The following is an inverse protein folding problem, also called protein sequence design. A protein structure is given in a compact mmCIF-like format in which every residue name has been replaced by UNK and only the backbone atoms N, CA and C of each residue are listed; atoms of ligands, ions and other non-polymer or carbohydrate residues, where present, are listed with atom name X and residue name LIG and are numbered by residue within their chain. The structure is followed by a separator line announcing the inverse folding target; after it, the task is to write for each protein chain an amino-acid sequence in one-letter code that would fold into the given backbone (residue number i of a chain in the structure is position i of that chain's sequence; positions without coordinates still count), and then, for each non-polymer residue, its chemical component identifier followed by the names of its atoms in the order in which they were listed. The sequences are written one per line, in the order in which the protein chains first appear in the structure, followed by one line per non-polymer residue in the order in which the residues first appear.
data_IF_234621351662
#
_entry.id   IF_234621351662
#
_cell.length_a   1.000
_cell.length_b   1.000
_cell.length_c   1.000
_cell.angle_alpha   90.00
_cell.angle_beta   90.00
_cell.angle_gamma   90.00
#
_symmetry.space_group_name_H-M   'P 1'
#
loop_
_entity.id
_entity.type
_entity.pdbx_description
1 polymer ?
#
# COMPACT_ATOMS: atom_id res chain seq x y z
N UNK A 1 18.76 -0.53 -12.28
CA UNK A 1 18.30 0.77 -11.24
C UNK A 1 16.91 0.66 -11.69
N UNK A 2 16.61 0.31 -10.13
CA UNK A 2 14.64 0.75 -10.03
C UNK A 2 14.29 1.73 -10.64
N UNK A 3 13.55 1.95 -11.40
CA UNK A 3 12.57 2.69 -11.78
C UNK A 3 11.86 3.28 -10.82
N UNK A 4 12.22 4.30 -10.28
CA UNK A 4 11.43 4.81 -9.38
C UNK A 4 10.53 5.52 -10.27
N UNK A 5 8.76 5.29 -9.72
CA UNK A 5 7.70 5.98 -10.14
C UNK A 5 7.56 7.08 -9.35
N UNK A 6 7.98 8.40 -10.04
CA UNK A 6 7.87 9.14 -9.05
C UNK A 6 6.12 9.53 -8.58
N UNK A 7 5.91 9.60 -7.58
CA UNK A 7 4.50 10.24 -7.06
C UNK A 7 4.20 11.89 -7.68
N UNK A 8 2.79 11.36 -7.91
CA UNK A 8 2.31 13.34 -8.40
C UNK A 8 2.94 14.16 -7.18
N UNK A 9 3.02 15.50 -7.89
CA UNK A 9 4.09 16.80 -7.23
C UNK A 9 3.69 16.26 -5.94
N UNK A 10 5.30 16.64 -5.00
CA UNK A 10 5.34 16.90 -3.64
C UNK A 10 4.76 18.03 -3.25
N UNK A 11 3.82 18.32 -2.34
CA UNK A 11 3.23 19.16 -2.12
C UNK A 11 3.51 19.54 -1.28
N UNK A 12 4.52 21.37 -1.51
CA UNK A 12 4.86 22.14 -0.35
C UNK A 12 3.54 22.43 0.99
N UNK A 13 4.04 22.02 2.53
CA UNK A 13 3.09 22.76 3.24
C UNK A 13 3.24 23.90 3.16
N UNK A 14 2.13 24.47 3.72
CA UNK A 14 2.35 26.17 3.34
C UNK A 14 2.76 26.03 4.86
N UNK A 15 2.87 27.72 5.14
CA UNK A 15 3.10 28.57 6.11
C UNK A 15 2.48 28.29 7.32
N UNK A 16 2.62 29.03 8.88
CA UNK A 16 1.59 28.38 9.87
C UNK A 16 0.51 28.81 10.11
N UNK A 17 -0.58 29.06 8.79
CA UNK A 17 -1.46 29.33 8.74
C UNK A 17 -2.47 28.85 7.31
N UNK A 18 -3.24 28.83 6.93
CA UNK A 18 -4.63 29.08 7.69
C UNK A 18 -4.67 27.33 7.14
N UNK A 19 -5.44 26.41 8.52
CA UNK A 19 -5.84 25.14 8.27
C UNK A 19 -7.39 24.73 8.20
N UNK A 20 -7.71 23.99 7.52
CA UNK A 20 -9.90 23.73 7.71
C UNK A 20 -9.81 22.83 7.45
N UNK A 21 -10.83 22.72 8.21
CA UNK A 21 -11.49 21.24 7.98
C UNK A 21 -12.99 21.07 7.46
N UNK A 22 -13.58 20.42 6.13
CA UNK A 22 -14.62 19.88 5.87
C UNK A 22 -15.13 18.87 6.32
N UNK A 23 -16.50 19.05 7.06
CA UNK A 23 -17.13 17.57 6.90
C UNK A 23 -18.13 17.39 5.79
N UNK A 24 -18.46 16.45 5.31
CA UNK A 24 -19.58 15.98 3.90
C UNK A 24 -19.88 14.64 4.46
N UNK A 25 -21.74 14.15 4.19
CA UNK A 25 -22.18 13.07 4.28
C UNK A 25 -21.76 12.04 3.09
N UNK A 26 -21.03 11.05 3.23
CA UNK A 26 -20.70 10.59 2.00
C UNK A 26 -21.88 9.88 1.20
N UNK A 27 -22.83 9.51 1.69
CA UNK A 27 -24.20 9.01 1.38
C UNK A 27 -25.00 10.01 0.23
N UNK A 28 -25.16 11.41 1.19
CA UNK A 28 -26.01 12.35 0.28
C UNK A 28 -25.47 13.12 -0.16
N UNK A 29 -24.14 13.39 -0.20
CA UNK A 29 -23.27 14.35 -0.57
C UNK A 29 -23.39 15.70 0.16
N UNK A 30 -23.92 16.09 1.49
CA UNK A 30 -24.56 17.07 1.78
C UNK A 30 -23.33 17.56 2.64
N UNK A 31 -22.71 18.81 2.70
CA UNK A 31 -21.11 19.31 3.59
C UNK A 31 -22.49 19.67 4.66
N UNK A 32 -22.09 19.32 5.77
CA UNK A 32 -22.62 19.03 6.79
C UNK A 32 -21.82 20.39 7.97
N UNK A 33 -20.46 20.56 7.34
CA UNK A 33 -19.84 21.37 7.99
C UNK A 33 -18.97 22.32 6.98
N UNK A 34 -18.85 23.35 6.65
CA UNK A 34 -17.17 23.71 6.00
C UNK A 34 -16.48 24.39 6.93
N UNK A 35 -16.53 24.72 8.11
CA UNK A 35 -15.76 24.90 9.12
C UNK A 35 -15.87 24.47 10.33
N UNK A 36 -15.38 23.18 10.32
CA UNK A 36 -15.28 22.14 11.34
C UNK A 36 -14.34 22.33 12.22
N UNK A 37 -14.59 22.62 13.54
CA UNK A 37 -13.64 23.52 14.56
C UNK A 37 -13.28 22.49 15.45
N UNK A 38 -12.13 21.74 14.36
CA UNK A 38 -11.20 20.61 15.29
C UNK A 38 -9.93 20.88 15.62
N UNK A 39 -9.30 20.46 16.59
CA UNK A 39 -8.41 20.97 17.43
C UNK A 39 -7.40 19.33 17.08
N UNK A 40 -5.96 19.94 18.37
CA UNK A 40 -5.09 19.02 18.15
C UNK A 40 -5.38 17.94 17.11
N UNK A 41 -5.45 18.17 15.91
CA UNK A 41 -5.03 17.55 14.54
C UNK A 41 -3.93 17.17 14.05
N UNK A 42 -3.66 15.96 14.20
CA UNK A 42 -2.45 14.72 13.68
C UNK A 42 -3.25 14.32 12.07
N UNK A 43 -2.37 14.49 10.83
CA UNK A 43 -2.70 14.11 9.72
C UNK A 43 -1.47 13.23 9.51
N UNK A 44 -1.87 11.65 9.12
CA UNK A 44 -0.54 10.67 9.07
C UNK A 44 -1.14 9.82 7.96
N UNK A 45 -0.27 10.00 6.65
CA UNK A 45 -0.21 9.59 5.56
C UNK A 45 0.50 7.86 5.65
N UNK A 46 0.18 6.75 5.32
CA UNK A 46 0.75 5.89 5.12
C UNK A 46 1.25 4.95 4.30
N UNK A 47 2.28 4.43 3.61
CA UNK A 47 2.60 3.81 2.60
C UNK A 47 2.11 2.59 2.59
N UNK A 48 1.13 1.96 1.38
CA UNK A 48 0.26 0.93 1.57
C UNK A 48 -0.81 0.78 2.76
N UNK A 49 -1.38 1.88 3.46
CA UNK A 49 -2.34 1.75 4.32
C UNK A 49 -2.56 3.34 4.26
N UNK A 50 -4.29 3.14 4.61
CA UNK A 50 -4.86 4.24 5.01
C UNK A 50 -4.41 5.46 5.81
N UNK A 51 -4.74 6.26 5.11
CA UNK A 51 -4.47 7.56 6.21
C UNK A 51 -4.98 7.59 7.43
N UNK A 52 -4.00 8.09 8.55
CA UNK A 52 -4.69 7.88 9.90
C UNK A 52 -4.81 9.42 10.89
N UNK A 53 -6.18 9.65 10.52
CA UNK A 53 -6.49 11.30 11.04
C UNK A 53 -6.82 11.02 12.47
N UNK A 54 -6.51 12.46 13.58
CA UNK A 54 -6.73 11.98 14.77
C UNK A 54 -7.00 13.44 15.14
N UNK A 55 -8.40 13.71 15.70
CA UNK A 55 -8.54 15.09 16.00
C UNK A 55 -9.02 15.09 17.52
N UNK A 56 -9.20 16.75 17.92
CA UNK A 56 -10.45 16.53 19.44
C UNK A 56 -11.24 17.77 18.53
N UNK A 57 -12.59 17.44 19.03
CA UNK A 57 -13.68 18.56 18.82
C UNK A 57 -14.31 19.13 20.39
N UNK A 58 -15.00 20.00 20.40
CA UNK A 58 -15.86 19.96 21.60
C UNK A 58 -16.87 19.48 21.63
N UNK A 59 -17.45 18.77 22.73
CA UNK A 59 -19.13 17.86 23.02
C UNK A 59 -19.88 17.68 22.33
N UNK A 60 -19.87 19.29 22.49
CA UNK A 60 -21.28 19.68 21.54
C UNK A 60 -21.74 19.02 20.14
N UNK A 61 -20.36 19.19 19.50
CA UNK A 61 -20.70 18.75 18.41
C UNK A 61 -21.39 16.99 18.24
N UNK A 62 -21.28 16.17 19.03
CA UNK A 62 -21.42 14.94 19.35
C UNK A 62 -22.80 14.84 19.14
N UNK A 63 -24.31 15.72 19.05
CA UNK A 63 -25.31 14.90 18.75
C UNK A 63 -25.75 15.96 17.32
N UNK A 64 -25.36 16.85 17.05
CA UNK A 64 -25.18 18.15 16.09
C UNK A 64 -25.71 17.85 14.94
N UNK A 65 -26.80 18.15 14.57
CA UNK A 65 -27.10 18.23 13.26
C UNK A 65 -27.25 18.77 12.21
N UNK A 66 -27.10 18.86 11.34
CA UNK A 66 -27.55 19.83 9.80
C UNK A 66 -29.40 20.09 9.90
N UNK A 67 -29.44 20.94 8.85
CA UNK A 67 -31.09 21.66 9.20
C UNK A 67 -31.83 20.53 8.24
N UNK A 68 -31.21 19.57 7.18
CA UNK A 68 -31.94 18.04 6.94
C UNK A 68 -31.54 17.31 7.78
N UNK A 69 -31.72 17.45 9.51
CA UNK A 69 -30.99 16.15 10.15
C UNK A 69 -30.36 15.33 10.29
N UNK A 70 -29.13 15.24 9.27
CA UNK A 70 -27.80 14.57 8.51
C UNK A 70 -27.33 14.84 10.09
N UNK A 71 -26.33 14.29 11.18
CA UNK A 71 -25.07 14.52 11.89
C UNK A 71 -23.70 14.94 11.29
N UNK A 72 -23.50 15.93 12.15
CA UNK A 72 -22.38 16.70 11.61
C UNK A 72 -21.04 15.12 11.76
N UNK A 73 -20.96 14.74 12.89
CA UNK A 73 -20.26 13.62 13.07
C UNK A 73 -20.90 12.12 13.16
N UNK A 74 -21.22 11.97 12.22
CA UNK A 74 -21.50 10.29 12.21
C UNK A 74 -20.59 9.51 11.41
N UNK A 75 -20.43 8.47 12.85
CA UNK A 75 -19.15 7.31 12.10
C UNK A 75 -20.15 6.65 10.95
N UNK A 76 -19.37 6.14 9.77
CA UNK A 76 -19.20 5.58 8.65
C UNK A 76 -20.11 6.04 7.43
N UNK A 77 -20.03 7.37 7.96
CA UNK A 77 -21.27 7.97 7.10
C UNK A 77 -20.62 9.61 6.96
N UNK A 78 -19.55 10.54 7.71
CA UNK A 78 -19.03 11.63 7.47
C UNK A 78 -17.87 11.22 7.07
N UNK A 79 -17.22 11.79 5.66
CA UNK A 79 -15.98 12.13 5.41
C UNK A 79 -15.30 13.75 5.99
N UNK A 80 -14.17 13.51 6.58
CA UNK A 80 -13.32 14.62 7.14
C UNK A 80 -12.02 15.08 6.38
N UNK A 81 -12.54 16.02 5.64
CA UNK A 81 -11.20 16.26 4.57
C UNK A 81 -10.01 17.26 5.73
N UNK A 82 -8.89 17.57 5.41
CA UNK A 82 -8.40 18.43 5.91
C UNK A 82 -7.57 19.32 4.75
N UNK A 83 -7.55 20.79 4.83
CA UNK A 83 -7.24 21.73 3.67
C UNK A 83 -5.70 22.28 4.36
N UNK A 84 -5.23 22.69 3.60
CA UNK A 84 -4.20 23.56 4.05
C UNK A 84 -3.72 24.74 2.92
N UNK A 85 -3.63 25.55 2.78
CA UNK A 85 -3.54 26.72 1.82
C UNK A 85 -4.16 26.26 0.37
N UNK A 86 -5.39 25.98 0.30
CA UNK A 86 -6.22 25.61 -0.39
C UNK A 86 -6.16 24.39 -1.32
N UNK A 87 -5.27 23.58 -0.75
CA UNK A 87 -4.70 22.13 -0.78
C UNK A 87 -5.29 20.90 -0.10
N UNK A 88 -6.09 19.97 -0.44
CA UNK A 88 -6.39 19.10 0.31
C UNK A 88 -4.86 18.25 0.98
N UNK A 89 -4.90 17.84 2.33
CA UNK A 89 -3.55 17.17 2.82
C UNK A 89 -3.73 15.92 3.14
N UNK A 90 -5.36 15.62 3.43
CA UNK A 90 -5.59 14.21 3.84
C UNK A 90 -6.96 14.42 3.83
N UNK A 91 -7.35 13.36 3.90
CA UNK A 91 -9.24 13.21 4.84
C UNK A 91 -9.40 11.57 4.59
N UNK A 92 -10.55 11.53 4.87
CA UNK A 92 -11.19 10.13 5.78
C UNK A 92 -12.38 10.11 6.29
N UNK A 93 -12.82 8.80 6.61
CA UNK A 93 -14.44 8.12 6.89
C UNK A 93 -13.87 8.60 8.68
N UNK A 94 -15.01 9.59 9.19
CA UNK A 94 -14.86 9.58 10.53
C UNK A 94 -15.32 7.81 11.03
N UNK A 95 -14.44 7.14 11.93
CA UNK A 95 -14.79 6.09 12.27
C UNK A 95 -15.02 5.38 13.40
N UNK A 96 -14.84 6.68 14.61
CA UNK A 96 -15.01 7.10 15.83
C UNK A 96 -14.92 8.19 16.71
N UNK A 97 -15.81 7.98 17.68
CA UNK A 97 -15.63 9.16 18.35
C UNK A 97 -16.14 8.80 19.53
N UNK A 98 -14.87 9.38 20.56
CA UNK A 98 -14.66 9.13 22.15
C UNK A 98 -14.83 10.23 22.89
N UNK A 99 -15.60 9.92 24.14
CA UNK A 99 -15.58 10.72 25.47
C UNK A 99 -13.53 11.14 25.92
N UNK A 100 -13.26 11.80 25.89
CA UNK A 100 -12.17 11.92 26.49
C UNK A 100 -12.37 13.24 27.05
N UNK A 101 -12.45 13.20 28.69
CA UNK A 101 -12.61 14.46 30.35
C UNK A 101 -13.66 15.04 29.10
N UNK A 102 -12.88 16.89 28.89
CA UNK A 102 -13.86 17.76 28.24
C UNK A 102 -13.63 17.87 26.36
N UNK A 103 -13.23 17.22 25.88
CA UNK A 103 -13.61 16.42 24.30
C UNK A 103 -14.03 15.63 24.38
N UNK A 104 -14.28 15.42 23.07
CA UNK A 104 -14.70 13.93 21.93
C UNK A 104 -13.08 14.03 21.23
N UNK A 105 -12.62 12.65 21.37
CA UNK A 105 -11.42 12.50 20.78
C UNK A 105 -12.17 11.77 19.28
N UNK A 106 -11.84 11.93 17.90
CA UNK A 106 -12.31 11.84 16.99
C UNK A 106 -11.28 10.83 16.05
N UNK A 107 -11.49 9.36 15.84
CA UNK A 107 -10.68 8.56 14.70
C UNK A 107 -11.13 8.34 13.44
N UNK A 108 -10.53 9.15 12.45
CA UNK A 108 -10.61 8.96 11.22
C UNK A 108 -10.12 8.64 9.85
N UNK A 109 -10.22 7.43 9.09
CA UNK A 109 -9.99 6.39 8.62
C UNK A 109 -9.63 6.43 7.30
N UNK A 110 -8.48 6.69 6.47
CA UNK A 110 -8.37 6.93 5.25
C UNK A 110 -9.46 5.83 4.17
N UNK A 111 -9.77 6.66 2.86
CA UNK A 111 -11.26 5.72 2.29
C UNK A 111 -10.49 4.36 2.03
N UNK A 112 -9.45 3.96 1.72
CA UNK A 112 -8.78 2.40 1.69
C UNK A 112 -9.49 1.59 2.77
N UNK A 113 -9.66 2.46 4.21
CA UNK A 113 -10.27 1.49 5.13
C UNK A 113 -11.55 0.96 5.25
N UNK A 114 -12.03 1.73 4.14
CA UNK A 114 -13.57 1.05 4.03
C UNK A 114 -13.67 0.03 3.19
N UNK A 115 -12.54 -0.86 2.53
CA UNK A 115 -12.51 -2.50 2.36
C UNK A 115 -12.13 -3.35 3.22
N UNK A 116 -11.91 -2.73 4.26
CA UNK A 116 -11.80 -3.94 5.59
C UNK A 116 -12.82 -4.61 6.09
N UNK A 117 -13.13 -5.31 6.32
CA UNK A 117 -13.88 -6.34 6.67
C UNK A 117 -15.77 -6.27 5.60
N UNK A 118 -15.30 -5.86 4.64
CA UNK A 118 -16.13 -5.85 3.41
C UNK A 118 -16.07 -7.41 2.97
N UNK A 119 -17.05 -8.41 2.86
CA UNK A 119 -17.32 -9.75 2.08
C UNK A 119 -17.47 -9.28 0.80
N UNK A 120 -17.51 -10.09 0.28
CA UNK A 120 -17.69 -11.01 -1.42
C UNK A 120 -18.85 -11.34 -1.09
N UNK A 121 -20.01 -10.81 -1.91
CA UNK A 121 -20.99 -11.25 -2.12
C UNK A 121 -21.68 -12.14 -3.40
N UNK A 122 -20.89 -11.78 -4.11
CA UNK A 122 -21.11 -12.23 -5.75
C UNK A 122 -19.73 -12.79 -6.13
N UNK A 123 -19.45 -14.00 -6.80
CA UNK A 123 -18.01 -14.14 -6.93
C UNK A 123 -17.69 -13.33 -7.81
N UNK A 124 -16.28 -12.95 -8.20
CA UNK A 124 -15.76 -12.11 -9.10
C UNK A 124 -15.15 -13.40 -9.83
N UNK A 125 -14.95 -13.22 -11.62
CA UNK A 125 -13.94 -14.22 -12.35
C UNK A 125 -13.23 -13.00 -13.46
N UNK A 126 -11.87 -13.57 -13.85
CA UNK A 126 -11.74 -13.01 -14.87
C UNK A 126 -10.88 -14.17 -15.67
N UNK A 127 -11.05 -13.97 -16.85
CA UNK A 127 -10.73 -15.07 -18.09
C UNK A 127 -12.12 -15.59 -18.41
N UNK A 128 -11.81 -16.88 -18.65
CA UNK A 128 -12.86 -17.43 -19.39
C UNK A 128 -13.03 -17.31 -20.77
N UNK A 129 -13.93 -17.48 -21.57
CA UNK A 129 -14.28 -17.66 -23.23
C UNK A 129 -15.36 -17.07 -23.77
N UNK A 130 -15.36 -15.55 -23.45
CA UNK A 130 -16.26 -14.43 -24.03
C UNK A 130 -15.05 -13.85 -25.24
N UNK A 131 -15.15 -14.09 -26.66
CA UNK A 131 -14.48 -13.33 -27.55
C UNK A 131 -13.68 -12.09 -27.07
N UNK A 132 -12.56 -11.75 -26.61
CA UNK A 132 -11.50 -11.01 -26.17
C UNK A 132 -10.87 -11.52 -25.14
N UNK A 133 -10.48 -12.69 -24.85
CA UNK A 133 -9.22 -13.48 -23.94
C UNK A 133 -7.91 -13.45 -24.11
N UNK A 134 -7.71 -12.33 -25.00
CA UNK A 134 -6.38 -12.35 -25.53
C UNK A 134 -4.94 -12.09 -23.90
N UNK A 135 -4.43 -13.55 -23.35
CA UNK A 135 -3.22 -12.94 -22.30
C UNK A 135 -3.13 -14.03 -21.11
N UNK A 136 -2.04 -14.36 -20.20
CA UNK A 136 -1.64 -15.24 -19.42
C UNK A 136 -2.24 -15.27 -18.42
N UNK A 137 -3.05 -14.87 -17.77
CA UNK A 137 -3.71 -14.63 -16.73
C UNK A 137 -4.28 -12.52 -16.61
N UNK A 138 -4.46 -12.71 -14.94
CA UNK A 138 -4.88 -11.45 -14.74
C UNK A 138 -4.06 -10.65 -13.78
N UNK A 139 -3.55 -8.91 -14.42
CA UNK A 139 -2.59 -8.54 -13.41
C UNK A 139 -3.26 -8.11 -12.07
N UNK A 140 -2.80 -8.67 -11.00
CA UNK A 140 -2.97 -8.34 -9.57
C UNK A 140 -3.62 -6.82 -9.08
N UNK A 141 -3.37 -5.64 -10.17
CA UNK A 141 -3.63 -4.59 -10.07
C UNK A 141 -5.00 -4.46 -10.86
N UNK A 142 -5.37 -4.95 -11.56
CA UNK A 142 -6.65 -5.13 -12.07
C UNK A 142 -7.77 -6.04 -11.28
N UNK A 143 -7.51 -6.88 -10.34
CA UNK A 143 -7.75 -7.57 -9.53
C UNK A 143 -8.11 -6.31 -8.34
N UNK A 144 -7.20 -5.86 -8.02
CA UNK A 144 -7.85 -4.90 -7.20
C UNK A 144 -8.53 -3.69 -7.57
N UNK A 145 -8.58 -3.18 -8.87
CA UNK A 145 -9.35 -2.11 -9.63
C UNK A 145 -11.06 -2.90 -9.21
N UNK A 146 -11.30 -4.13 -9.51
CA UNK A 146 -12.57 -4.76 -10.12
C UNK A 146 -13.15 -4.95 -8.34
N UNK A 147 -12.21 -4.98 -7.44
CA UNK A 147 -12.80 -4.99 -5.72
C UNK A 147 -12.95 -3.90 -5.60
N UNK A 148 -12.36 -2.60 -5.92
CA UNK A 148 -12.60 -1.18 -5.33
C UNK A 148 -14.12 -1.21 -6.23
N UNK A 149 -14.45 -1.31 -7.58
CA UNK A 149 -15.67 -1.35 -8.73
C UNK A 149 -16.50 -1.95 -8.04
N UNK A 150 -16.25 -3.29 -7.14
CA UNK A 150 -17.51 -4.15 -6.46
C UNK A 150 -17.91 -3.48 -5.48
N UNK A 151 -17.00 -2.60 -4.46
CA UNK A 151 -17.13 -1.92 -3.46
C UNK A 151 -18.56 -0.65 -3.37
N UNK A 152 -17.84 -0.09 -4.58
CA UNK A 152 -18.93 1.03 -5.24
C UNK A 152 -20.10 0.54 -5.66
N UNK A 153 -20.08 -0.52 -6.34
CA UNK A 153 -21.22 -0.82 -6.63
C UNK A 153 -22.40 -1.77 -5.83
N UNK A 154 -21.58 -1.77 -4.48
CA UNK A 154 -22.71 -1.82 -3.22
C UNK A 154 -23.84 -0.77 -2.76
N UNK A 155 -24.91 -1.37 -2.85
CA UNK A 155 -25.87 0.34 -2.03
C UNK A 155 -24.82 0.93 -0.52
N UNK A 156 -24.90 2.34 -1.15
CA UNK A 156 -24.01 3.13 -0.09
C UNK A 156 -23.06 3.24 0.02
N UNK A 157 -22.18 2.39 -1.21
CA UNK A 157 -20.68 1.81 -0.86
C UNK A 157 -19.85 2.70 -1.90
N UNK A 158 -20.97 3.46 -2.89
CA UNK A 158 -20.23 3.89 -4.03
C UNK A 158 -19.15 5.80 -3.40
N UNK A 159 -17.95 5.40 -2.72
CA UNK A 159 -17.55 6.31 -2.67
C UNK A 159 -17.00 7.25 -3.43
N UNK A 160 -16.86 7.39 -4.72
CA UNK A 160 -16.62 8.34 -5.74
C UNK A 160 -14.78 8.07 -5.98
N UNK A 161 -14.34 6.75 -5.20
CA UNK A 161 -12.91 6.89 -5.53
C UNK A 161 -12.32 5.98 -7.00
N UNK A 162 -11.01 7.14 -7.65
CA UNK A 162 -10.59 6.25 -8.48
C UNK A 162 -8.98 5.94 -8.53
N UNK A 163 -8.47 5.26 -9.04
CA UNK A 163 -7.64 4.26 -9.40
C UNK A 163 -6.55 4.52 -9.98
N UNK A 164 -5.27 4.67 -10.31
CA UNK A 164 -4.31 4.46 -11.10
C UNK A 164 -4.35 3.33 -11.65
N UNK A 165 -3.86 3.96 -13.53
CA UNK A 165 -3.93 2.68 -14.46
C UNK A 165 -2.47 1.61 -14.32
N UNK A 166 -1.56 2.10 -13.58
CA UNK A 166 -0.46 1.34 -13.69
C UNK A 166 -0.41 -0.55 -13.59
N UNK A 167 -0.03 -1.15 -14.64
CA UNK A 167 0.36 -2.23 -14.56
C UNK A 167 1.71 -3.13 -13.73
N UNK A 168 1.32 -4.27 -13.31
CA UNK A 168 2.70 -5.20 -12.92
C UNK A 168 3.08 -6.22 -14.20
N UNK A 169 4.03 -6.67 -14.29
CA UNK A 169 4.19 -7.95 -14.98
C UNK A 169 3.74 -9.29 -14.27
N UNK A 170 3.08 -9.68 -13.06
CA UNK A 170 2.62 -10.61 -12.41
C UNK A 170 1.44 -11.04 -13.06
N UNK A 171 1.12 -12.35 -13.29
CA UNK A 171 -0.48 -12.65 -13.95
C UNK A 171 -0.75 -14.10 -12.78
N UNK A 172 -2.40 -13.62 -12.61
CA UNK A 172 -2.73 -14.46 -11.78
C UNK A 172 -3.76 -15.60 -12.39
N UNK A 173 -4.02 -16.71 -12.15
CA UNK A 173 -5.06 -17.72 -12.50
C UNK A 173 -4.85 -19.00 -12.51
N UNK A 174 -5.37 -20.02 -13.34
CA UNK A 174 -5.26 -21.09 -13.24
C UNK A 174 -5.75 -22.03 -14.40
N UNK A 175 -5.45 -22.52 -15.22
CA UNK A 175 -5.39 -23.43 -16.75
C UNK A 175 -6.43 -24.44 -16.67
N UNK A 176 -7.41 -24.33 -17.28
CA UNK A 176 -8.19 -24.82 -17.58
C UNK A 176 -8.71 -25.77 -19.07
N UNK A 177 -9.06 -27.15 -19.50
CA UNK A 177 -9.49 -28.14 -20.17
C UNK A 177 -11.17 -27.86 -20.56
N UNK A 178 -11.72 -27.03 -21.60
CA UNK A 178 -12.87 -27.31 -22.26
C UNK A 178 -13.47 -28.25 -22.99
N UNK A 179 -14.27 -29.49 -23.01
CA UNK A 179 -14.71 -30.07 -24.47
C UNK A 179 -15.15 -29.63 -25.30
N UNK A 180 -16.13 -28.70 -25.03
CA UNK A 180 -16.72 -27.47 -26.23
C UNK A 180 -17.68 -26.63 -25.18
N UNK A 181 -17.54 -25.15 -25.81
CA UNK A 181 -18.45 -24.55 -25.09
C UNK A 181 -20.03 -24.30 -25.57
N UNK A 182 -20.54 -24.85 -24.72
CA UNK A 182 -22.13 -24.84 -24.90
C UNK A 182 -23.12 -23.38 -25.39
N UNK A 183 -24.32 -23.85 -26.46
CA UNK A 183 -24.47 -23.21 -27.48
C UNK A 183 -25.16 -21.67 -26.55
N UNK A 184 -25.24 -21.53 -25.30
CA UNK A 184 -25.61 -20.62 -24.48
C UNK A 184 -24.26 -19.57 -23.68
N UNK A 185 -22.73 -20.03 -23.95
CA UNK A 185 -21.59 -19.69 -24.04
C UNK A 185 -21.38 -20.24 -22.23
N UNK A 186 -21.70 -21.13 -21.76
CA UNK A 186 -21.29 -21.70 -20.52
C UNK A 186 -20.36 -22.76 -20.80
N UNK A 187 -19.69 -22.76 -20.15
CA UNK A 187 -18.33 -24.03 -20.03
C UNK A 187 -18.68 -25.56 -19.52
N UNK A 188 -19.36 -26.33 -20.02
CA UNK A 188 -19.50 -27.27 -19.61
C UNK A 188 -18.55 -27.96 -18.72
N UNK A 189 -18.19 -29.39 -17.77
CA UNK A 189 -18.22 -29.43 -16.70
C UNK A 189 -16.34 -29.60 -16.51
N UNK A 190 -15.48 -28.28 -16.42
CA UNK A 190 -14.02 -28.36 -16.32
C UNK A 190 -13.58 -29.68 -15.86
N UNK A 191 -13.02 -30.16 -16.45
CA UNK A 191 -11.67 -31.06 -16.45
C UNK A 191 -10.56 -30.27 -15.90
N UNK A 192 -9.97 -30.14 -14.75
CA UNK A 192 -8.95 -29.85 -14.65
C UNK A 192 -8.15 -30.55 -15.51
N UNK A 193 -7.01 -29.38 -16.26
CA UNK A 193 -5.30 -29.95 -16.55
C UNK A 193 -4.76 -30.26 -15.46
N UNK A 194 -3.88 -31.15 -15.37
CA UNK A 194 -2.79 -31.70 -14.49
C UNK A 194 -1.66 -30.35 -14.48
N UNK A 195 -2.31 -29.33 -14.62
CA UNK A 195 -1.32 -28.22 -14.72
C UNK A 195 -1.11 -27.33 -13.48
N UNK A 196 0.13 -27.17 -12.25
CA UNK A 196 -0.16 -26.50 -11.42
C UNK A 196 -0.92 -25.16 -11.90
N UNK A 197 -1.80 -24.76 -11.02
CA UNK A 197 -1.80 -23.18 -10.75
C UNK A 197 -1.09 -22.26 -11.00
N UNK A 198 -1.45 -20.86 -11.96
CA UNK A 198 -0.36 -19.96 -12.28
C UNK A 198 -0.29 -19.26 -10.96
N UNK A 199 0.87 -19.58 -10.83
CA UNK A 199 0.79 -18.66 -9.22
C UNK A 199 0.85 -17.40 -8.59
N UNK A 200 0.83 -17.50 -7.89
CA UNK A 200 0.27 -15.67 -7.62
C UNK A 200 1.42 -14.31 -7.84
N UNK A 201 2.34 -14.70 -7.97
CA UNK A 201 3.98 -14.07 -7.52
C UNK A 201 4.85 -14.51 -8.88
N UNK A 202 3.85 -15.22 -9.96
CA UNK A 202 4.44 -15.52 -11.42
C UNK A 202 4.34 -14.23 -12.78
N UNK A 203 5.67 -13.94 -12.91
CA UNK A 203 5.77 -12.76 -13.91
C UNK A 203 5.34 -13.73 -15.43
N UNK A 204 4.57 -13.38 -16.39
CA UNK A 204 4.53 -14.12 -17.38
C UNK A 204 5.59 -13.73 -18.50
N UNK A 205 6.86 -14.48 -18.89
CA UNK A 205 7.71 -14.01 -19.42
C UNK A 205 7.40 -14.16 -21.22
N UNK A 206 7.71 -13.93 -22.17
CA UNK A 206 7.72 -14.03 -23.73
C UNK A 206 7.72 -15.05 -24.03
N UNK A 207 8.62 -15.78 -23.60
CA UNK A 207 9.11 -17.39 -23.69
C UNK A 207 8.04 -18.66 -22.80
N UNK A 208 7.92 -18.14 -22.13
CA UNK A 208 6.70 -18.73 -21.33
C UNK A 208 5.32 -19.10 -22.22
N UNK A 209 5.06 -20.41 -22.40
CA UNK A 209 3.82 -20.89 -22.96
C UNK A 209 2.97 -21.70 -22.07
N UNK A 210 1.75 -20.99 -22.49
CA UNK A 210 0.53 -21.91 -22.32
C UNK A 210 0.47 -23.10 -21.85
N UNK A 211 0.26 -24.30 -20.99
CA UNK A 211 0.37 -25.25 -21.03
C UNK A 211 -0.08 -26.18 -22.59
N UNK A 212 0.06 -27.39 -22.60
CA UNK A 212 -0.78 -27.86 -24.24
C UNK A 212 -1.98 -28.39 -23.20
N UNK A 213 -2.73 -27.92 -24.35
CA UNK A 213 -4.31 -28.22 -24.27
C UNK A 213 -4.66 -29.88 -24.34
N UNK A 214 -5.50 -30.70 -23.82
CA UNK A 214 -5.40 -31.69 -24.17
C UNK A 214 -6.12 -32.32 -25.72
N UNK A 215 -6.14 -33.32 -26.22
CA UNK A 215 -6.30 -33.61 -27.39
C UNK A 215 -7.62 -33.99 -27.79
N UNK A 216 -8.76 -32.89 -28.69
CA UNK A 216 -10.13 -32.29 -28.96
C UNK A 216 -10.47 -31.31 -27.91
N UNK A 217 -9.45 -30.65 -26.79
CA UNK A 217 -10.25 -29.56 -26.09
C UNK A 217 -9.64 -28.02 -26.32
N UNK A 218 -10.64 -27.36 -25.69
CA UNK A 218 -10.00 -25.89 -25.98
C UNK A 218 -9.06 -25.97 -24.44
N UNK A 219 -8.06 -24.77 -24.39
CA UNK A 219 -7.33 -24.19 -22.66
C UNK A 219 -8.20 -22.76 -22.84
N UNK A 220 -7.90 -22.93 -21.57
CA UNK A 220 -8.32 -20.97 -21.19
C UNK A 220 -7.58 -21.31 -19.36
N UNK A 221 -7.38 -19.88 -19.40
CA UNK A 221 -7.23 -19.57 -18.06
C UNK A 221 -8.45 -19.16 -17.06
N UNK A 222 -8.65 -19.29 -15.58
CA UNK A 222 -9.16 -18.71 -15.02
C UNK A 222 -8.92 -18.19 -13.59
N UNK A 223 -9.09 -16.80 -13.30
CA UNK A 223 -8.96 -16.35 -11.92
C UNK A 223 -10.29 -15.88 -10.90
N UNK A 224 -10.26 -16.94 -10.14
CA UNK A 224 -11.97 -16.26 -9.69
C UNK A 224 -11.93 -15.90 -7.74
N UNK A 225 -12.30 -14.97 -7.23
CA UNK A 225 -12.65 -14.98 -6.28
C UNK A 225 -14.24 -15.39 -5.54
N UNK A 226 -14.35 -16.66 -4.63
CA UNK A 226 -15.87 -17.18 -4.69
C UNK A 226 -16.01 -16.57 -3.77
N UNK A 227 -17.46 -16.08 -3.54
CA UNK A 227 -18.22 -15.41 -2.63
C UNK A 227 -18.04 -16.26 -1.22
N UNK A 228 -18.63 -17.85 -1.78
CA UNK A 228 -18.51 -18.96 -0.30
C UNK A 228 -17.33 -19.23 0.42
N UNK A 229 -16.24 -18.67 0.01
CA UNK A 229 -15.08 -19.41 0.50
C UNK A 229 -14.85 -17.82 1.61
N UNK A 230 -16.14 -16.85 2.09
CA UNK A 230 -15.73 -16.11 2.54
C UNK A 230 -14.92 -14.69 2.32
N UNK A 231 -14.48 -14.78 1.48
CA UNK A 231 -13.05 -13.77 1.33
C UNK A 231 -13.14 -12.28 1.68
N UNK A 232 -12.77 -11.26 2.51
CA UNK A 232 -12.66 -10.31 2.69
C UNK A 232 -11.66 -9.11 1.87
N UNK A 233 -12.52 -8.33 1.67
CA UNK A 233 -11.93 -7.25 0.54
C UNK A 233 -10.94 -6.53 0.87
N UNK A 234 -10.65 -6.22 1.93
CA UNK A 234 -9.51 -5.92 2.53
C UNK A 234 -7.97 -6.60 2.57
N UNK A 235 -8.33 -7.92 2.97
CA UNK A 235 -7.20 -8.78 3.39
C UNK A 235 -6.86 -9.34 1.89
N UNK A 236 -8.06 -9.06 1.05
CA UNK A 236 -7.63 -9.65 -0.91
C UNK A 236 -6.50 -8.69 -1.15
N UNK A 237 -6.60 -7.76 -1.07
CA UNK A 237 -5.52 -6.18 -1.26
C UNK A 237 -4.74 -6.30 -0.75
N UNK A 238 -4.30 -6.27 0.45
CA UNK A 238 -3.47 -6.79 1.51
C UNK A 238 -2.57 -7.74 1.09
N UNK A 239 -2.87 -9.03 0.76
CA UNK A 239 -2.49 -10.18 0.21
C UNK A 239 -2.00 -10.06 -0.92
N UNK A 240 -2.68 -9.52 -2.21
CA UNK A 240 -2.05 -9.11 -3.51
C UNK A 240 -0.87 -8.15 -3.49
N UNK A 241 -0.79 -7.31 -2.49
CA UNK A 241 -0.19 -6.11 -2.40
C UNK A 241 1.49 -6.69 -1.48
N UNK A 242 1.21 -7.73 -0.65
CA UNK A 242 2.34 -8.59 -0.08
C UNK A 242 2.92 -9.60 -1.07
N UNK A 243 2.01 -10.44 -1.87
CA UNK A 243 2.75 -11.28 -2.95
C UNK A 243 3.05 -10.86 -4.09
N UNK A 244 2.46 -9.83 -4.57
CA UNK A 244 3.05 -9.03 -5.64
C UNK A 244 3.66 -7.26 -4.82
N UNK A 245 5.08 -7.18 -5.79
CA UNK A 245 5.84 -6.23 -4.86
C UNK A 245 4.76 -4.59 -6.05
N UNK A 246 3.78 -3.90 -5.12
CA UNK A 246 3.40 -2.67 -5.74
C UNK A 246 3.32 -2.31 -4.55
N UNK A 247 3.58 -0.65 -4.37
CA UNK A 247 2.90 0.30 -3.32
C UNK A 247 1.25 0.73 -3.55
N UNK A 248 1.08 1.13 -2.49
CA UNK A 248 -0.23 2.36 -3.26
C UNK A 248 -0.13 3.36 -1.80
N UNK A 249 -0.65 4.07 -2.50
CA UNK A 249 -0.86 5.76 -1.69
C UNK A 249 -2.12 6.29 -1.94
N UNK A 250 -3.10 6.72 -0.76
CA UNK A 250 -4.29 7.86 -1.24
C UNK A 250 -3.73 9.20 -1.51
N UNK A 251 -4.81 9.52 -1.72
CA UNK A 251 -4.84 11.42 -2.42
C UNK A 251 -5.96 11.96 -2.16
N UNK A 252 -6.36 13.09 -1.29
CA UNK A 252 -7.21 13.72 -1.27
C UNK A 252 -6.95 14.96 -2.65
N UNK A 253 -7.95 15.51 -3.35
CA UNK A 253 -7.81 16.76 -4.05
C UNK A 253 -9.23 17.64 -4.43
N UNK A 254 -9.19 18.71 -3.72
CA UNK A 254 -10.62 19.46 -4.85
C UNK A 254 -10.85 18.92 -6.06
N UNK A 255 -11.91 18.84 -6.89
CA UNK A 255 -12.25 18.04 -8.01
C UNK A 255 -12.63 19.86 -8.90
N UNK A 256 -12.53 21.01 -8.21
CA UNK A 256 -13.27 22.02 -8.59
C UNK A 256 -12.47 23.25 -7.95
N UNK A 257 -12.38 24.51 -8.14
CA UNK A 257 -12.25 25.72 -7.86
C UNK A 257 -13.33 26.28 -6.47
N UNK A 258 -14.15 25.98 -6.49
CA UNK A 258 -14.89 26.16 -5.95
C UNK A 258 -15.71 25.18 -4.62
N UNK A 259 -14.77 24.13 -4.50
CA UNK A 259 -14.23 23.33 -3.43
C UNK A 259 -16.10 22.77 -3.34
N UNK A 260 -16.57 22.25 -3.88
CA UNK A 260 -17.95 21.50 -3.49
C UNK A 260 -18.08 19.93 -3.75
N UNK A 261 -16.68 19.56 -4.31
CA UNK A 261 -16.48 18.34 -4.59
C UNK A 261 -15.51 17.71 -4.40
N UNK A 262 -14.68 16.77 -3.73
CA UNK A 262 -13.70 16.20 -3.34
C UNK A 262 -13.51 14.84 -4.16
N UNK A 263 -12.04 14.60 -5.10
CA UNK A 263 -11.70 13.32 -5.29
C UNK A 263 -10.54 12.53 -4.64
N UNK A 264 -11.28 11.60 -3.91
CA UNK A 264 -10.30 10.39 -3.54
C UNK A 264 -9.75 9.60 -4.55
N UNK A 265 -8.34 9.40 -4.34
CA UNK A 265 -7.67 8.88 -5.46
C UNK A 265 -6.69 7.43 -4.89
N UNK A 266 -6.61 6.49 -5.46
CA UNK A 266 -5.36 5.50 -4.87
C UNK A 266 -4.48 5.42 -6.23
N UNK A 267 -3.05 5.96 -5.56
CA UNK A 267 -1.99 5.81 -6.46
C UNK A 267 -1.69 4.38 -6.54
N UNK A 268 -0.65 3.79 -7.43
CA UNK A 268 -0.30 2.30 -7.47
C UNK A 268 1.28 2.62 -8.04
N UNK A 269 2.00 2.00 -7.20
CA UNK A 269 3.65 2.26 -8.24
C UNK A 269 3.88 1.10 -8.02
N UNK A 270 4.70 0.58 -8.97
CA UNK A 270 5.25 -1.06 -9.69
C UNK A 270 6.76 -0.61 -10.10
N UNK A 271 7.84 -1.15 -9.53
CA UNK A 271 7.78 -1.77 -7.76
C UNK A 271 7.70 -1.29 -7.04
N UNK A 272 7.72 -0.09 -7.08
CA UNK A 272 7.82 0.62 -5.94
C UNK A 272 7.04 2.48 -6.27
N UNK A 273 6.53 3.03 -5.15
CA UNK A 273 6.23 4.61 -4.69
C UNK A 273 7.55 5.06 -4.25
N UNK A 274 7.20 6.22 -4.87
CA UNK A 274 8.70 7.62 -4.15
C UNK A 274 9.75 7.67 -5.27
N UNK A 275 10.78 8.42 -4.51
CA UNK A 275 12.03 8.64 -4.87
C UNK A 275 13.32 8.87 -4.52
N UNK A 276 14.24 8.30 -4.84
CA UNK A 276 15.14 8.48 -3.91
C UNK A 276 16.10 9.75 -3.98
N UNK A 277 15.72 10.36 -2.72
CA UNK A 277 16.16 12.03 -2.39
C UNK A 277 17.69 11.96 -2.31
N UNK A 278 18.20 11.88 -2.95
CA UNK A 278 19.63 12.27 -3.24
C UNK A 278 20.57 13.43 -2.92
N UNK A 279 19.32 14.53 -3.17
CA UNK A 279 19.81 16.10 -2.75
C UNK A 279 19.24 16.61 -1.38
N UNK A 280 18.63 15.96 -1.20
CA UNK A 280 17.82 16.05 0.09
C UNK A 280 19.02 15.66 1.35
N UNK A 281 19.49 16.44 2.59
CA UNK A 281 20.14 16.17 3.93
C UNK A 281 19.08 16.13 5.03
N UNK A 282 19.34 14.91 5.67
CA UNK A 282 18.71 14.46 6.66
C UNK A 282 20.12 14.11 8.09
N UNK A 283 20.14 15.18 8.54
CA UNK A 283 21.36 15.19 9.45
C UNK A 283 20.83 15.51 11.11
N UNK A 284 20.53 14.93 12.22
CA UNK A 284 20.80 15.42 13.24
C UNK A 284 21.53 16.41 14.19
N UNK A 285 21.36 17.29 14.86
CA UNK A 285 22.07 18.52 15.27
C UNK A 285 22.15 19.67 13.98
N UNK A 286 21.40 19.51 12.93
CA UNK A 286 21.04 20.14 11.90
C UNK A 286 20.02 20.14 11.31
N UNK A 287 19.12 19.23 11.27
CA UNK A 287 17.38 19.68 10.92
C UNK A 287 16.67 18.45 11.27
N UNK A 288 17.14 17.86 12.06
CA UNK A 288 16.62 17.07 12.93
C UNK A 288 16.10 17.49 14.07
N UNK A 289 15.27 17.67 14.58
CA UNK A 289 15.11 18.26 16.21
C UNK A 289 14.71 17.14 17.49
N UNK A 290 14.33 15.80 17.31
CA UNK A 290 14.42 14.94 18.44
C UNK A 290 15.45 13.96 18.17
N UNK A 291 16.30 12.88 19.28
CA UNK A 291 17.27 12.45 19.02
C UNK A 291 16.91 11.26 18.10
N UNK A 292 17.52 11.10 16.90
CA UNK A 292 16.95 9.59 15.93
C UNK A 292 17.09 8.96 16.58
N UNK A 293 15.84 7.78 16.61
CA UNK A 293 15.64 6.55 16.71
C UNK A 293 16.28 5.60 16.16
N UNK A 294 17.82 5.11 16.98
CA UNK A 294 18.06 4.13 15.91
C UNK A 294 17.78 2.52 16.77
N UNK A 295 17.29 1.89 16.17
CA UNK A 295 16.71 0.22 17.28
C UNK A 295 18.00 -0.91 16.80
N UNK A 296 17.98 -1.57 17.46
CA UNK A 296 18.81 -2.95 17.00
C UNK A 296 18.11 -3.90 17.33
N UNK A 297 17.95 -4.67 16.39
CA UNK A 297 16.39 -5.81 16.49
C UNK A 297 17.15 -7.36 15.93
N UNK A 298 17.72 -8.05 16.91
CA UNK A 298 17.96 -9.48 16.70
C UNK A 298 16.72 -10.57 16.78
N UNK A 299 15.80 -10.18 16.62
CA UNK A 299 14.15 -11.25 16.46
C UNK A 299 14.22 -11.70 14.48
N UNK A 300 14.57 -11.09 14.04
CA UNK A 300 14.32 -10.85 12.45
C UNK A 300 15.99 -10.92 11.56
N UNK A 301 16.84 -11.49 12.65
CA UNK A 301 18.19 -11.66 12.46
C UNK A 301 18.34 -13.08 11.79
N UNK A 302 19.15 -12.98 10.64
CA UNK A 302 19.79 -14.09 10.29
C UNK A 302 21.20 -13.82 9.15
N UNK A 303 22.08 -14.99 9.71
CA UNK A 303 23.80 -15.23 8.94
C UNK A 303 23.87 -16.15 8.20
N UNK A 304 22.65 -16.77 7.90
CA UNK A 304 22.64 -17.67 6.73
C UNK A 304 21.40 -17.57 5.92
N UNK A 305 21.05 -18.00 4.91
CA UNK A 305 20.27 -17.60 4.12
C UNK A 305 20.28 -18.52 2.82
N UNK A 306 18.58 -19.48 2.87
CA UNK A 306 18.69 -20.48 1.25
C UNK A 306 17.55 -19.79 0.66
N UNK A 307 17.93 -19.35 -0.72
CA UNK A 307 16.78 -19.20 -1.95
C UNK A 307 16.71 -20.79 -2.06
N UNK A 308 15.32 -20.74 -2.67
CA UNK A 308 14.91 -21.43 -3.45
C UNK A 308 14.36 -21.14 -4.74
N UNK A 309 14.92 -21.22 -5.62
CA UNK A 309 14.55 -20.89 -6.61
C UNK A 309 13.32 -22.11 -7.56
N UNK A 310 13.01 -22.00 -8.90
CA UNK A 310 12.44 -23.03 -10.01
C UNK A 310 12.42 -24.63 -9.50
N UNK A 311 11.28 -25.08 -9.57
CA UNK A 311 11.33 -26.55 -9.50
C UNK A 311 10.33 -27.26 -8.39
N UNK A 312 10.19 -28.35 -8.36
CA UNK A 312 9.29 -28.65 -7.77
C UNK A 312 10.62 -29.90 -6.53
N UNK A 313 9.77 -29.77 -5.05
CA UNK A 313 10.33 -30.65 -4.35
C UNK A 313 11.77 -30.39 -4.25
N UNK A 314 12.50 -31.58 -4.77
CA UNK A 314 13.86 -31.77 -3.90
C UNK A 314 15.11 -31.51 -5.22
N UNK A 315 14.14 -30.69 -6.45
CA UNK A 315 14.61 -30.49 -8.12
C UNK A 315 14.28 -29.08 -7.54
N UNK A 316 13.87 -28.05 -6.91
CA UNK A 316 13.95 -27.07 -6.68
C UNK A 316 15.35 -26.32 -6.85
N UNK A 317 16.08 -25.56 -7.74
CA UNK A 317 17.26 -24.55 -7.50
C UNK A 317 17.49 -24.12 -6.59
N UNK A 318 18.47 -24.06 -6.03
CA UNK A 318 18.76 -23.34 -4.69
C UNK A 318 20.22 -22.75 -4.46
N UNK A 319 20.19 -22.30 -3.58
CA UNK A 319 21.76 -21.70 -3.05
C UNK A 319 21.57 -21.07 -1.48
N UNK A 320 23.04 -21.09 -1.10
CA UNK A 320 23.00 -20.62 0.45
C UNK A 320 24.07 -19.73 0.52
N UNK A 321 23.53 -18.45 1.17
CA UNK A 321 25.01 -17.63 1.18
C UNK A 321 24.60 -17.34 2.88
N UNK A 322 26.30 -17.51 3.43
CA UNK A 322 26.37 -17.06 4.81
C UNK A 322 27.76 -16.39 5.34
N UNK A 323 27.58 -15.98 6.62
CA UNK A 323 28.28 -15.06 7.18
C UNK A 323 28.84 -15.68 8.92
N UNK A 324 30.20 -15.64 9.13
CA UNK A 324 30.87 -15.97 10.28
C UNK A 324 31.05 -14.84 11.08
N UNK A 325 29.51 -13.74 11.61
CA UNK A 325 30.20 -12.41 12.20
C UNK A 325 30.30 -12.94 13.83
N UNK A 326 31.01 -13.79 14.32
CA UNK A 326 30.67 -14.90 15.09
C UNK A 326 29.90 -14.68 16.17
N UNK A 327 27.91 -14.52 16.00
CA UNK A 327 26.75 -14.74 16.12
C UNK A 327 26.48 -16.07 16.42
N UNK A 328 25.51 -17.09 17.21
CA UNK A 328 25.42 -17.70 16.63
C UNK A 328 24.49 -18.31 15.28
N UNK A 329 23.97 -18.85 14.99
CA UNK A 329 23.68 -19.79 13.42
C UNK A 329 21.86 -19.16 13.30
N UNK A 330 21.49 -18.62 12.64
CA UNK A 330 20.28 -18.07 12.73
C UNK A 330 19.77 -18.39 10.74
N UNK A 331 19.31 -19.27 10.82
CA UNK A 331 18.95 -19.78 9.26
C UNK A 331 17.01 -19.17 8.71
N UNK A 332 17.70 -18.78 7.99
CA UNK A 332 16.07 -18.06 6.90
C UNK A 332 16.28 -18.81 5.74
N UNK A 333 14.76 -19.34 5.21
CA UNK A 333 14.56 -19.63 3.66
C UNK A 333 14.09 -18.49 2.89
N UNK A 334 14.12 -18.36 1.86
CA UNK A 334 13.75 -17.26 1.16
C UNK A 334 13.15 -18.48 -0.53
N UNK A 335 11.81 -18.44 -0.82
CA UNK A 335 11.33 -18.81 -2.08
C UNK A 335 11.87 -17.81 -2.93
N UNK A 336 11.67 -18.12 -4.40
CA UNK A 336 11.76 -16.99 -5.19
C UNK A 336 11.66 -18.19 -6.48
N UNK A 337 10.50 -17.90 -6.84
CA UNK A 337 10.39 -19.25 -7.99
C UNK A 337 10.27 -18.33 -9.52
N UNK A 338 10.69 -17.51 -9.28
CA UNK A 338 11.11 -16.64 -10.72
C UNK A 338 12.31 -16.89 -11.45
N UNK A 339 13.21 -17.53 -10.22
CA UNK A 339 14.85 -17.88 -10.14
C UNK A 339 15.12 -18.75 -10.68
N UNK A 340 15.41 -19.17 -12.51
CA UNK A 340 15.59 -20.68 -12.57
C UNK A 340 16.99 -21.17 -12.85
N UNK A 341 17.98 -20.10 -12.29
CA UNK A 341 19.50 -21.01 -12.55
C UNK A 341 20.10 -20.52 -10.90
N UNK A 342 20.91 -21.65 -10.65
CA UNK A 342 21.86 -21.25 -9.39
C UNK A 342 22.32 -20.21 -9.31
N UNK A 343 22.98 -19.51 -10.31
CA UNK A 343 23.98 -18.16 -10.33
C UNK A 343 22.58 -17.30 -9.65
N UNK A 344 21.62 -17.22 -10.47
CA UNK A 344 20.40 -16.33 -9.84
C UNK A 344 20.27 -16.19 -8.34
N UNK A 345 19.93 -17.79 -7.53
CA UNK A 345 19.49 -18.02 -6.37
C UNK A 345 20.68 -17.60 -5.75
N UNK A 346 22.15 -17.34 -5.92
CA UNK A 346 23.27 -17.49 -5.34
C UNK A 346 23.65 -15.78 -5.43
N UNK A 347 23.41 -15.03 -6.49
CA UNK A 347 23.40 -13.55 -5.95
C UNK A 347 21.73 -13.25 -5.02
N UNK A 348 20.32 -13.71 -5.17
CA UNK A 348 19.89 -13.10 -4.23
C UNK A 348 20.08 -14.07 -2.32
N UNK A 349 20.67 -14.52 -2.64
CA UNK A 349 21.26 -15.29 -1.29
C UNK A 349 21.79 -13.94 -0.43
N UNK A 350 23.09 -13.71 -1.43
CA UNK A 350 24.15 -12.84 -0.91
C UNK A 350 22.84 -11.76 -0.85
N UNK A 351 22.19 -11.05 -1.74
CA UNK A 351 21.62 -10.00 -1.20
C UNK A 351 20.69 -10.06 -0.20
N UNK A 352 19.90 -11.10 0.04
CA UNK A 352 19.37 -11.47 1.60
C UNK A 352 20.02 -11.18 2.43
N UNK A 353 21.35 -12.07 2.50
CA UNK A 353 22.09 -12.04 3.69
C UNK A 353 22.41 -10.63 3.65
N UNK A 354 22.72 -10.09 3.17
CA UNK A 354 23.25 -8.60 3.39
C UNK A 354 22.09 -7.47 4.31
N UNK A 355 20.92 -7.76 3.55
CA UNK A 355 19.69 -6.87 4.22
C UNK A 355 19.52 -7.97 5.33
N UNK A 356 19.43 -9.48 5.68
CA UNK A 356 19.29 -9.50 7.20
C UNK A 356 19.77 -9.99 8.21
N UNK A 357 21.58 -9.82 7.72
CA UNK A 357 22.88 -9.89 8.64
C UNK A 357 22.65 -8.41 9.52
N UNK A 358 22.14 -7.58 8.78
CA UNK A 358 22.15 -6.24 9.44
C UNK A 358 21.31 -6.09 10.86
N UNK A 359 21.68 -5.48 11.84
CA UNK A 359 20.85 -5.39 13.07
C UNK A 359 20.11 -3.79 13.04
N UNK A 360 21.14 -2.74 12.84
CA UNK A 360 20.94 -1.89 12.54
C UNK A 360 19.78 -1.24 11.62
N UNK A 361 18.77 -0.16 12.54
CA UNK A 361 17.38 0.37 11.68
C UNK A 361 17.50 1.51 12.66
N UNK A 362 17.25 2.73 11.35
CA UNK A 362 16.58 4.01 11.87
C UNK A 362 15.18 3.75 11.89
N UNK A 363 14.06 3.87 12.83
CA UNK A 363 12.68 3.68 12.82
C UNK A 363 11.99 5.08 13.02
N UNK A 364 12.79 5.66 13.73
CA UNK A 364 11.73 7.40 13.57
C UNK A 364 12.48 8.36 13.26
N UNK A 365 12.37 9.66 13.09
CA UNK A 365 13.02 10.92 13.53
C UNK A 365 11.69 11.97 12.96
N UNK A 366 12.40 13.68 13.73
CA UNK A 366 11.62 14.49 13.27
C UNK A 366 12.30 15.25 12.88
N UNK A 367 11.78 16.15 11.49
CA UNK A 367 12.40 16.61 10.71
C UNK A 367 11.58 18.44 11.06
N UNK A 368 12.50 19.54 11.35
CA UNK A 368 12.04 20.65 11.14
C UNK A 368 12.35 21.48 10.09
N UNK A 369 11.55 22.32 9.64
CA UNK A 369 11.79 22.97 8.43
C UNK A 369 13.11 23.71 8.52
N UNK A 370 14.28 23.38 7.11
CA UNK A 370 14.89 23.70 6.86
C UNK A 370 15.34 23.61 5.76
N UNK A 371 16.07 24.65 4.65
CA UNK A 371 16.61 24.83 3.52
C UNK A 371 17.29 23.43 2.92
N UNK A 372 17.91 22.31 3.70
CA UNK A 372 18.06 21.28 2.84
C UNK A 372 17.69 20.06 3.24
N UNK A 373 16.31 20.45 3.79
CA UNK A 373 15.27 19.16 3.35
C UNK A 373 13.87 19.98 4.18
N UNK A 374 13.46 21.39 2.89
CA UNK A 374 12.38 21.40 3.61
C UNK A 374 10.78 20.88 3.09
N UNK A 375 10.33 21.21 4.03
CA UNK A 375 8.97 20.38 4.67
C UNK A 375 7.90 20.61 3.20
N UNK A 376 7.89 18.93 2.67
CA UNK A 376 6.93 18.90 1.92
C UNK A 376 7.89 18.38 0.23
N UNK A 377 9.55 18.73 0.48
CA UNK A 377 10.32 18.68 -0.39
C UNK A 377 10.10 17.08 -0.85
N UNK A 378 9.65 16.27 0.28
CA UNK A 378 9.95 14.29 0.86
C UNK A 378 8.76 14.51 0.77
N UNK A 379 8.51 13.01 0.79
CA UNK A 379 6.96 12.38 0.58
C UNK A 379 6.81 10.81 1.87
N UNK A 380 5.93 10.38 2.04
CA UNK A 380 5.76 8.69 2.31
C UNK A 380 6.30 8.13 0.96
N UNK A 381 6.81 6.85 0.96
CA UNK A 381 7.14 6.52 -0.09
C UNK A 381 8.72 6.47 -0.37
N UNK A 382 9.61 8.15 0.04
CA UNK A 382 10.45 8.29 -0.56
C UNK A 382 11.64 7.63 0.31
N UNK A 383 12.77 7.29 -0.06
CA UNK A 383 14.00 6.95 0.62
C UNK A 383 15.07 8.59 0.61
N UNK A 384 15.32 8.48 2.04
CA UNK A 384 16.10 9.25 2.28
C UNK A 384 17.69 8.69 2.96
N UNK A 385 18.60 9.59 3.04
CA UNK A 385 19.72 9.23 3.74
C UNK A 385 19.93 9.93 5.06
N UNK A 386 19.88 9.49 6.34
CA UNK A 386 20.08 9.87 7.55
C UNK A 386 21.00 9.85 8.11
N UNK A 387 21.42 11.04 8.62
CA UNK A 387 23.07 10.98 9.19
C UNK A 387 23.01 10.89 10.81
N UNK A 388 23.35 10.35 11.45
CA UNK A 388 22.97 10.64 13.35
C UNK A 388 24.56 9.80 14.13
N UNK A 389 24.50 10.07 15.06
CA UNK A 389 25.52 9.16 16.05
C UNK A 389 25.04 8.89 17.30
N UNK A 390 25.17 7.43 16.96
CA UNK A 390 24.68 6.74 18.33
C UNK A 390 26.01 6.48 19.53
N UNK A 391 26.11 6.35 20.73
CA UNK A 391 26.93 6.26 21.76
C UNK A 391 27.73 5.74 21.34
N UNK A 392 28.15 4.24 20.05
CA UNK A 392 28.79 3.84 19.93
C UNK A 392 29.30 4.08 18.59
N UNK A 393 28.69 4.59 17.81
CA UNK A 393 29.31 4.80 16.10
C UNK A 393 28.42 6.12 15.39
N UNK A 394 29.05 6.58 14.28
CA UNK A 394 27.61 7.01 13.58
C UNK A 394 27.23 6.02 12.65
N UNK A 395 26.05 6.16 12.53
CA UNK A 395 25.37 5.69 11.63
C UNK A 395 24.43 6.40 10.53
N UNK A 396 25.06 6.08 9.48
CA UNK A 396 24.16 6.77 7.90
C UNK A 396 23.63 5.55 7.41
N UNK A 397 21.98 5.50 7.15
CA UNK A 397 21.28 4.78 6.57
C UNK A 397 20.53 5.47 5.80
N UNK A 398 20.53 4.93 4.35
CA UNK A 398 19.39 5.15 3.61
C UNK A 398 18.20 4.30 3.89
N UNK A 399 17.20 4.97 4.18
CA UNK A 399 15.53 4.58 5.10
C UNK A 399 14.66 5.08 4.25
N UNK A 400 13.59 4.08 4.05
CA UNK A 400 12.23 4.23 2.86
C UNK A 400 11.17 4.91 4.13
N UNK A 401 10.86 6.34 3.66
CA UNK A 401 9.50 6.60 4.66
C UNK A 401 8.07 5.81 4.54
N UNK A 402 7.80 4.89 5.53
CA UNK A 402 6.48 4.06 5.64
C UNK A 402 5.26 5.22 6.33
N UNK A 403 5.54 5.95 7.19
CA UNK A 403 4.44 7.43 7.10
C UNK A 403 5.38 8.74 7.71
N UNK A 404 4.57 9.84 7.53
CA UNK A 404 4.72 10.88 8.31
C UNK A 404 3.52 11.51 8.82
N UNK A 405 3.67 12.09 10.09
CA UNK A 405 2.89 12.62 11.28
C UNK A 405 2.79 14.19 10.91
N UNK A 406 2.33 14.71 10.10
CA UNK A 406 1.80 15.89 10.13
C UNK A 406 0.59 16.78 11.46
N UNK A 407 1.42 17.69 12.35
CA UNK A 407 0.53 18.51 13.04
C UNK A 407 0.38 19.63 12.39
N UNK A 408 -0.89 20.35 12.10
CA UNK A 408 -0.34 21.82 11.78
C UNK A 408 -0.56 22.64 13.06
N UNK A 409 0.52 23.66 12.29
CA UNK A 409 1.25 24.33 13.45
C UNK A 409 2.68 24.26 13.99
N UNK A 410 2.61 22.88 14.15
CA UNK A 410 4.18 22.44 14.63
C UNK A 410 4.74 22.78 14.21
N UNK A 411 5.59 22.83 12.85
CA UNK A 411 6.38 23.52 12.08
C UNK A 411 7.54 21.98 12.05
N UNK A 412 6.91 21.05 12.53
CA UNK A 412 8.00 19.50 12.28
C UNK A 412 7.14 18.93 11.43
N UNK A 413 7.66 17.58 10.78
CA UNK A 413 7.24 16.05 11.02
C UNK A 413 7.62 15.05 11.37
N UNK A 414 7.36 14.13 12.42
CA UNK A 414 7.65 13.34 12.89
C UNK A 414 7.44 11.77 11.73
N UNK A 415 8.77 11.27 11.25
CA UNK A 415 9.02 10.39 10.27
C UNK A 415 8.72 9.18 10.86
N UNK A 416 7.82 8.39 10.42
CA UNK A 416 8.36 6.94 10.44
C UNK A 416 8.64 6.34 9.38
N UNK A 417 9.85 4.79 9.50
CA UNK A 417 10.76 4.53 8.31
C UNK A 417 11.17 3.55 8.67
N UNK A 418 12.14 2.76 8.10
CA UNK A 418 12.87 1.31 7.90
C UNK A 418 13.52 1.66 6.90
N UNK A 419 14.94 1.23 6.98
CA UNK A 419 15.73 0.66 6.37
C UNK A 419 15.51 0.50 4.60
N UNK A 420 16.15 1.18 4.04
CA UNK A 420 15.52 1.20 2.31
C UNK A 420 15.99 -0.52 2.28
N UNK A 421 16.67 -1.27 2.62
CA UNK A 421 17.38 -2.32 1.99
C UNK A 421 16.28 -3.63 2.37
N UNK A 422 15.77 -3.38 3.30
CA UNK A 422 14.45 -3.98 3.58
C UNK A 422 13.14 -4.33 2.81
N UNK A 423 12.84 -3.40 1.59
CA UNK A 423 11.56 -4.05 1.11
C UNK A 423 12.52 -4.87 0.22
N UNK A 424 11.71 -5.97 -0.30
CA UNK A 424 12.21 -6.52 -1.60
C UNK A 424 11.34 -5.88 -2.86
N UNK A 425 11.86 -5.96 -3.94
CA UNK A 425 11.78 -4.79 -4.64
C UNK A 425 12.31 -5.81 -6.05
N UNK A 426 11.51 -6.30 -7.07
CA UNK A 426 12.04 -7.07 -8.59
C UNK A 426 13.16 -5.75 -9.05
N UNK A 427 14.43 -6.33 -9.65
CA UNK A 427 15.30 -5.65 -10.42
C UNK A 427 15.00 -5.81 -11.72
N UNK A 428 14.22 -4.36 -12.26
CA UNK A 428 14.19 -4.11 -13.98
C UNK A 428 15.05 -4.62 -14.46
#
# INVERSE_FOLDING_TARGET
MTDWIPLPESRPLPPRGEWRYYAQNLVTGEWVSRELPLSAVKVTPVLSGPYRISATIDPAYKELRTGTGALVLGEWQTLIVVEASGELRGGGILTDVREAGQKLDLEITGFSGYAERQPLRSSLTWGGKTAGTTGNGVDPLDVVRRLWQYLQDQPDGNLNVTLDSTSTPYRLGEWHNARRIDPDGKLGPAKEVNAQPIPIDKIWGPRERPPVAAQGKTLYWQYQQLWHEDPEIGQLITTLAGQTPFDWMESYRWANADKTQVRMHLHFGYPRLGRRQAQLRFVEDENLSDPVTVQRDGGEYANLITVYGAGEGSKKVRATASVRDGRLRRGMSVDRPDLTTVAECQAAAGEELRRWSQLVDITSFTVVDHPHAPIGSFQVGDDVLVQTRTTAAPVRLWVRITSMDLSPGAGEIQVTCRRSDRFDYPKG
#
